data_IF_053684067738
#
_entry.id   IF_053684067738
#
_cell.length_a   1.000
_cell.length_b   1.000
_cell.length_c   1.000
_cell.angle_alpha   90.00
_cell.angle_beta   90.00
_cell.angle_gamma   90.00
#
_symmetry.space_group_name_H-M   'P 1'
#
loop_
_entity.id
_entity.type
_entity.pdbx_description
1 polymer ?
#
# COMPACT_ATOMS: atom_id res chain seq x y z
N UNK A 1 -26.99 -28.56 7.15
CA UNK A 1 -26.69 -28.46 5.61
C UNK A 1 -27.86 -27.12 5.28
N UNK A 2 -29.32 -26.53 6.06
CA UNK A 2 -29.81 -26.13 5.37
C UNK A 2 -29.54 -24.30 5.19
N UNK A 3 -28.50 -24.00 6.31
CA UNK A 3 -27.96 -22.54 6.10
C UNK A 3 -26.58 -22.34 4.66
N UNK A 4 -26.01 -23.61 4.28
CA UNK A 4 -25.22 -23.99 3.31
C UNK A 4 -26.03 -23.66 1.69
N UNK A 5 -27.23 -24.52 2.09
CA UNK A 5 -28.22 -24.27 0.75
C UNK A 5 -29.40 -22.72 0.53
N UNK A 6 -29.37 -22.22 1.75
CA UNK A 6 -29.57 -20.90 2.21
C UNK A 6 -28.91 -20.26 1.39
N UNK A 7 -27.28 -20.31 1.55
CA UNK A 7 -26.21 -19.61 0.75
C UNK A 7 -26.54 -19.56 -0.30
N UNK A 8 -26.39 -20.78 -1.12
CA UNK A 8 -26.81 -21.24 -2.13
C UNK A 8 -28.10 -20.62 -2.65
N UNK A 9 -28.79 -20.88 -2.41
CA UNK A 9 -30.15 -20.12 -2.79
C UNK A 9 -30.11 -18.86 -3.48
N UNK A 10 -29.15 -17.83 -2.09
CA UNK A 10 -28.70 -16.19 -1.86
C UNK A 10 -27.83 -16.19 -3.60
N UNK A 11 -26.84 -17.08 -3.42
CA UNK A 11 -26.22 -16.68 -4.54
C UNK A 11 -26.71 -16.64 -5.79
N UNK A 12 -27.71 -17.99 -6.44
CA UNK A 12 -28.56 -18.33 -7.44
C UNK A 12 -29.36 -17.22 -7.90
N UNK A 13 -30.83 -17.34 -6.86
CA UNK A 13 -31.71 -16.16 -6.64
C UNK A 13 -31.52 -14.98 -6.56
N UNK A 14 -30.64 -14.52 -5.66
CA UNK A 14 -30.50 -12.82 -5.25
C UNK A 14 -29.82 -12.37 -5.75
N UNK A 15 -28.47 -13.03 -5.91
CA UNK A 15 -27.37 -12.13 -6.26
C UNK A 15 -27.02 -12.38 -7.82
N UNK A 16 -27.50 -13.69 -8.42
CA UNK A 16 -27.26 -14.01 -9.87
C UNK A 16 -25.68 -13.83 -10.26
N UNK A 17 -25.22 -13.74 -9.61
CA UNK A 17 -23.48 -13.60 -10.18
C UNK A 17 -23.21 -11.85 -9.87
N UNK A 18 -24.35 -11.57 -10.08
CA UNK A 18 -24.00 -9.83 -9.79
C UNK A 18 -24.18 -8.91 -8.95
N UNK A 19 -23.36 -7.68 -8.57
CA UNK A 19 -23.82 -6.62 -8.08
C UNK A 19 -24.79 -5.99 -7.64
N UNK A 20 -24.98 -4.89 -7.16
CA UNK A 20 -26.08 -4.05 -6.64
C UNK A 20 -26.68 -3.39 -8.34
N UNK A 21 -25.34 -3.08 -9.00
CA UNK A 21 -25.29 -2.26 -10.12
C UNK A 21 -25.44 -3.10 -11.73
N UNK A 22 -25.65 -4.83 -11.21
CA UNK A 22 -26.16 -5.67 -12.09
C UNK A 22 -24.67 -5.60 -13.19
N UNK A 23 -23.52 -5.55 -12.36
CA UNK A 23 -22.56 -5.81 -13.23
C UNK A 23 -22.17 -7.37 -12.61
N UNK A 24 -21.86 -8.05 -13.49
CA UNK A 24 -20.98 -9.38 -12.72
C UNK A 24 -19.64 -9.51 -11.97
N UNK A 25 -20.27 -10.72 -11.11
CA UNK A 25 -18.59 -10.53 -10.02
C UNK A 25 -17.50 -11.70 -10.11
N UNK A 26 -16.94 -11.36 -9.97
CA UNK A 26 -15.52 -12.24 -9.65
C UNK A 26 -15.39 -13.04 -8.98
N UNK A 27 -15.33 -14.61 -9.27
CA UNK A 27 -15.22 -15.60 -7.75
C UNK A 27 -14.98 -14.95 -6.62
N UNK A 28 -13.82 -14.02 -6.11
CA UNK A 28 -12.98 -13.89 -5.21
C UNK A 28 -14.44 -12.81 -4.28
N UNK A 29 -15.24 -11.77 -5.30
CA UNK A 29 -16.30 -10.95 -4.94
C UNK A 29 -17.06 -11.64 -4.48
N UNK A 30 -17.71 -13.23 -5.07
CA UNK A 30 -18.95 -14.18 -4.85
C UNK A 30 -18.82 -14.48 -3.72
N UNK A 31 -17.50 -15.10 -3.31
CA UNK A 31 -16.52 -15.43 -2.00
C UNK A 31 -16.76 -14.45 -1.21
N UNK A 32 -16.53 -13.04 -1.18
CA UNK A 32 -16.69 -12.33 0.35
C UNK A 32 -18.24 -11.95 0.09
N UNK A 33 -18.77 -11.88 -0.97
CA UNK A 33 -20.54 -12.13 -0.32
C UNK A 33 -20.88 -13.02 0.40
N UNK A 34 -20.79 -14.07 0.43
CA UNK A 34 -21.10 -15.06 0.89
C UNK A 34 -20.49 -15.30 2.24
N UNK A 35 -19.16 -14.93 2.76
CA UNK A 35 -18.69 -15.04 3.73
C UNK A 35 -20.03 -13.64 4.59
N UNK A 36 -20.00 -12.39 3.86
CA UNK A 36 -20.55 -11.11 4.55
C UNK A 36 -22.25 -11.73 4.66
N UNK A 37 -22.49 -12.70 3.90
CA UNK A 37 -24.36 -13.48 4.32
C UNK A 37 -24.04 -14.14 5.61
N UNK A 38 -23.02 -15.13 5.22
CA UNK A 38 -22.62 -16.19 6.47
C UNK A 38 -22.53 -15.30 7.54
N UNK A 39 -21.90 -14.16 8.41
CA UNK A 39 -21.77 -13.51 9.25
C UNK A 39 -23.07 -13.15 10.13
N UNK A 40 -24.02 -12.47 8.86
CA UNK A 40 -24.72 -11.72 9.17
C UNK A 40 -25.82 -12.59 9.66
N UNK A 41 -25.96 -14.06 8.80
CA UNK A 41 -26.41 -15.05 9.43
C UNK A 41 -26.41 -15.47 11.07
N UNK A 42 -24.81 -15.87 11.16
CA UNK A 42 -24.64 -15.93 12.12
C UNK A 42 -24.69 -15.15 13.58
N UNK A 43 -24.96 -13.84 13.41
CA UNK A 43 -25.60 -12.36 14.08
C UNK A 43 -26.98 -12.83 14.75
N UNK A 44 -28.15 -13.24 13.56
CA UNK A 44 -29.21 -13.22 13.82
C UNK A 44 -29.68 -14.20 14.29
N UNK A 45 -29.18 -15.80 14.14
CA UNK A 45 -29.19 -16.95 14.61
C UNK A 45 -28.13 -17.06 16.15
N UNK A 46 -27.80 -16.36 16.63
CA UNK A 46 -27.00 -16.70 17.68
C UNK A 46 -26.29 -17.35 17.84
N UNK A 47 -25.56 -18.20 16.93
CA UNK A 47 -24.79 -18.63 16.22
C UNK A 47 -23.52 -19.28 15.11
N UNK A 48 -21.99 -19.31 15.16
CA UNK A 48 -21.07 -19.11 14.19
C UNK A 48 -21.86 -20.56 13.15
N UNK A 49 -22.15 -19.83 12.03
CA UNK A 49 -22.25 -20.29 10.68
C UNK A 49 -20.91 -20.87 10.06
N UNK A 50 -20.61 -22.14 10.27
CA UNK A 50 -19.60 -22.73 9.47
C UNK A 50 -20.26 -23.16 7.68
N UNK A 51 -18.91 -22.00 7.20
CA UNK A 51 -19.08 -22.32 5.49
C UNK A 51 -17.94 -22.72 5.25
N UNK A 52 -17.24 -23.44 5.67
CA UNK A 52 -15.76 -23.90 5.05
C UNK A 52 -15.37 -25.56 5.59
N UNK A 53 -15.37 -26.05 4.97
CA UNK A 53 -14.81 -27.63 5.24
C UNK A 53 -13.54 -27.61 6.18
N UNK A 54 -13.40 -29.14 6.98
CA UNK A 54 -12.59 -29.15 8.26
C UNK A 54 -11.23 -29.77 6.89
N UNK A 55 -10.08 -29.30 6.46
CA UNK A 55 -9.11 -30.05 6.34
C UNK A 55 -8.55 -30.89 7.23
N UNK A 56 -8.70 -32.43 6.57
CA UNK A 56 -8.90 -33.73 7.85
C UNK A 56 -7.52 -33.99 7.69
N UNK A 57 -6.07 -33.14 7.49
CA UNK A 57 -4.83 -33.30 8.18
C UNK A 57 -4.60 -32.84 8.78
N UNK A 58 -4.70 -31.19 8.79
CA UNK A 58 -4.28 -30.43 9.96
C UNK A 58 -5.81 -29.54 10.81
N UNK A 59 -6.86 -30.25 10.43
CA UNK A 59 -8.31 -29.95 11.32
C UNK A 59 -8.26 -28.45 10.89
N UNK A 60 -7.52 -28.10 9.86
CA UNK A 60 -7.75 -25.84 9.56
C UNK A 60 -9.12 -25.95 8.55
N UNK A 61 -10.02 -25.38 8.96
CA UNK A 61 -11.05 -24.64 7.94
C UNK A 61 -10.10 -23.87 6.86
N UNK A 62 -9.92 -24.78 5.92
CA UNK A 62 -8.94 -24.03 4.08
C UNK A 62 -10.12 -24.29 3.26
N UNK A 63 -11.27 -25.19 3.08
CA UNK A 63 -11.65 -24.97 2.08
C UNK A 63 -13.16 -24.39 1.84
N UNK A 64 -13.66 -23.81 1.32
CA UNK A 64 -15.50 -23.25 1.10
C UNK A 64 -15.88 -24.83 0.81
N UNK A 65 -17.33 -24.50 1.69
CA UNK A 65 -18.05 -26.20 1.30
C UNK A 65 -18.21 -26.33 -0.26
N UNK A 66 -17.83 -27.28 -0.37
CA UNK A 66 -18.10 -27.85 -2.33
C UNK A 66 -18.69 -27.17 -2.83
N UNK A 67 -20.14 -27.49 -1.90
CA UNK A 67 -21.19 -27.06 -2.71
C UNK A 67 -21.27 -25.36 -2.92
N UNK A 68 -21.11 -24.69 -2.05
CA UNK A 68 -21.36 -23.04 -2.15
C UNK A 68 -19.49 -23.12 -3.24
N UNK A 69 -18.89 -23.36 -3.71
CA UNK A 69 -17.73 -23.60 -4.33
C UNK A 69 -18.09 -23.91 -5.68
N UNK A 70 -18.68 -24.15 -5.54
CA UNK A 70 -19.00 -25.24 -7.45
C UNK A 70 -19.88 -23.64 -7.66
N UNK A 71 -20.67 -23.48 -6.96
CA UNK A 71 -21.80 -22.08 -7.33
C UNK A 71 -21.32 -21.39 -7.54
N UNK A 72 -20.36 -20.86 -7.18
CA UNK A 72 -19.48 -19.46 -7.27
C UNK A 72 -18.37 -19.25 -8.36
N UNK A 73 -18.00 -21.03 -8.80
CA UNK A 73 -17.59 -21.38 -9.87
C UNK A 73 -18.83 -21.21 -10.93
N UNK A 74 -19.44 -21.50 -11.10
CA UNK A 74 -20.17 -21.85 -12.07
C UNK A 74 -21.05 -20.07 -12.60
N UNK A 75 -21.37 -19.51 -11.49
CA UNK A 75 -21.85 -17.80 -11.42
C UNK A 75 -20.66 -17.05 -11.50
N UNK A 76 -19.40 -17.01 -11.21
CA UNK A 76 -18.23 -16.46 -11.32
C UNK A 76 -18.17 -15.69 -13.20
N UNK A 77 -17.75 -14.20 -13.74
CA UNK A 77 -17.06 -14.08 -14.78
C UNK A 77 -16.17 -15.09 -15.06
N UNK A 78 -15.83 -15.64 -15.87
CA UNK A 78 -14.53 -15.70 -16.18
C UNK A 78 -13.59 -14.47 -16.85
N UNK A 79 -12.86 -14.14 -15.46
CA UNK A 79 -12.11 -12.99 -15.36
C UNK A 79 -10.65 -13.15 -16.49
N UNK A 80 -10.38 -12.47 -17.00
CA UNK A 80 -9.02 -12.61 -17.54
C UNK A 80 -8.21 -12.66 -16.45
N UNK A 81 -7.07 -13.12 -15.92
CA UNK A 81 -6.33 -13.01 -15.26
C UNK A 81 -6.07 -11.48 -14.81
N UNK A 82 -5.64 -11.41 -13.56
CA UNK A 82 -5.75 -9.78 -13.34
C UNK A 82 -4.36 -9.37 -13.81
N UNK A 83 -4.29 -8.78 -15.10
CA UNK A 83 -2.87 -8.06 -15.31
C UNK A 83 -2.13 -7.93 -14.10
N UNK A 84 -0.74 -8.20 -14.22
CA UNK A 84 0.19 -8.20 -13.37
C UNK A 84 0.37 -6.45 -13.52
N UNK A 85 1.00 -5.93 -12.00
CA UNK A 85 1.08 -4.94 -11.94
C UNK A 85 2.51 -4.15 -12.24
N UNK A 86 2.92 -3.77 -13.04
CA UNK A 86 3.92 -2.75 -13.51
C UNK A 86 4.50 -2.20 -12.72
N UNK A 87 6.39 -2.92 -12.58
CA UNK A 87 7.21 -1.74 -11.30
C UNK A 87 7.84 -0.28 -12.31
N UNK A 88 7.78 0.29 -11.07
CA UNK A 88 8.32 1.42 -11.99
C UNK A 88 9.78 1.15 -11.75
N UNK A 89 10.71 2.56 -12.56
CA UNK A 89 12.09 1.83 -12.86
C UNK A 89 12.96 3.10 -12.20
N UNK A 90 14.15 2.68 -11.79
CA UNK A 90 15.31 4.28 -11.46
C UNK A 90 15.32 4.86 -12.48
N UNK A 91 14.74 5.11 -13.59
CA UNK A 91 15.20 5.65 -14.81
C UNK A 91 13.46 6.30 -14.45
N UNK A 92 13.03 6.11 -14.17
CA UNK A 92 11.83 7.13 -13.79
C UNK A 92 12.24 8.01 -12.70
N UNK A 93 12.19 7.65 -11.73
CA UNK A 93 12.73 8.12 -10.64
C UNK A 93 13.71 9.24 -10.80
N UNK A 94 14.64 9.12 -11.81
CA UNK A 94 16.01 9.82 -11.61
C UNK A 94 15.35 11.12 -12.80
N UNK A 95 14.39 10.69 -13.80
CA UNK A 95 14.14 11.69 -14.62
C UNK A 95 13.10 12.65 -13.86
N UNK A 96 11.86 11.74 -13.47
CA UNK A 96 11.25 12.65 -12.38
C UNK A 96 12.11 13.94 -11.57
N UNK A 97 13.00 13.44 -10.88
CA UNK A 97 14.01 14.10 -10.25
C UNK A 97 14.86 15.43 -10.56
N UNK A 98 14.92 15.57 -12.02
CA UNK A 98 15.40 16.12 -13.20
C UNK A 98 14.29 17.52 -13.35
N UNK A 99 13.23 16.63 -13.39
CA UNK A 99 11.74 17.48 -13.70
C UNK A 99 11.41 18.13 -12.52
N UNK A 100 11.45 17.66 -11.18
CA UNK A 100 11.70 18.40 -10.31
C UNK A 100 12.48 19.79 -9.99
N UNK A 101 13.53 19.53 -10.48
CA UNK A 101 14.56 21.28 -10.45
C UNK A 101 14.00 21.93 -11.40
N UNK A 102 13.13 21.82 -12.73
CA UNK A 102 12.42 23.23 -13.65
C UNK A 102 10.49 23.17 -13.41
N UNK A 103 10.22 22.35 -12.13
CA UNK A 103 9.06 22.41 -12.28
C UNK A 103 8.47 23.79 -12.05
N UNK A 104 8.94 24.50 -11.09
CA UNK A 104 8.23 25.80 -10.33
C UNK A 104 9.88 26.72 -10.52
N UNK A 105 9.50 27.88 -10.46
CA UNK A 105 10.86 29.00 -10.50
C UNK A 105 11.37 28.87 -8.62
N UNK A 106 10.16 28.73 -7.85
CA UNK A 106 10.75 28.74 -6.38
C UNK A 106 10.89 27.42 -6.14
N UNK A 107 12.48 27.13 -5.44
CA UNK A 107 12.43 26.22 -4.95
C UNK A 107 11.30 24.95 -3.87
N UNK A 108 10.57 26.50 -2.96
CA UNK A 108 10.16 26.31 -1.79
C UNK A 108 8.61 25.46 -2.10
N UNK A 109 7.91 26.43 -3.35
CA UNK A 109 7.06 25.81 -4.24
C UNK A 109 7.20 24.72 -4.53
N UNK A 110 8.54 24.64 -5.47
CA UNK A 110 8.72 22.98 -5.73
C UNK A 110 8.81 21.81 -4.69
N UNK A 111 9.33 22.01 -3.02
CA UNK A 111 9.23 21.21 -2.31
C UNK A 111 8.21 20.52 -2.01
N UNK A 112 6.96 22.01 -1.81
CA UNK A 112 5.66 21.55 -1.48
C UNK A 112 4.91 21.29 -2.12
N UNK A 113 5.07 20.98 -3.55
CA UNK A 113 4.37 20.19 -4.74
C UNK A 113 3.85 18.94 -4.10
N UNK A 114 3.03 18.50 -4.77
CA UNK A 114 2.36 17.19 -4.74
C UNK A 114 3.23 16.02 -5.51
N UNK A 115 3.86 17.01 -6.84
CA UNK A 115 4.96 15.89 -7.94
C UNK A 115 6.07 15.81 -6.94
N UNK A 116 6.60 16.28 -5.80
CA UNK A 116 7.67 16.36 -5.28
C UNK A 116 7.63 15.31 -3.28
N UNK A 117 6.23 15.39 -3.06
CA UNK A 117 5.79 14.34 -2.34
C UNK A 117 5.44 12.76 -2.64
N UNK A 118 4.92 12.53 -3.88
CA UNK A 118 4.79 11.57 -4.39
C UNK A 118 6.30 11.26 -4.63
N UNK A 119 7.26 11.61 -5.13
CA UNK A 119 8.67 11.40 -5.48
C UNK A 119 9.34 11.20 -4.19
N UNK A 120 9.23 11.43 -3.00
CA UNK A 120 9.79 10.51 -2.08
C UNK A 120 8.98 9.93 -1.21
N UNK A 121 7.69 9.77 -1.55
CA UNK A 121 7.13 7.91 -1.52
C UNK A 121 7.87 7.10 -1.81
N UNK A 122 7.76 7.55 -3.46
CA UNK A 122 8.13 6.55 -4.33
C UNK A 122 9.77 6.12 -4.23
N UNK A 123 10.44 7.16 -3.50
CA UNK A 123 11.82 6.85 -3.17
C UNK A 123 11.55 5.46 -2.18
N UNK A 124 11.04 6.12 -0.98
CA UNK A 124 10.76 5.17 0.03
C UNK A 124 10.35 3.96 -0.41
N UNK A 125 9.41 4.09 -0.68
CA UNK A 125 8.82 2.74 -1.59
C UNK A 125 9.38 1.52 -1.50
N UNK A 126 10.46 1.60 -2.63
CA UNK A 126 11.24 0.98 -2.91
C UNK A 126 12.20 -0.48 -1.85
N UNK A 127 12.39 1.05 -1.12
CA UNK A 127 12.96 0.29 0.28
C UNK A 127 11.96 -0.08 1.47
N UNK A 128 10.51 -0.23 1.38
CA UNK A 128 9.64 -0.84 2.40
C UNK A 128 8.86 -1.50 1.88
N UNK A 129 8.94 -1.34 0.89
CA UNK A 129 7.45 -1.78 0.11
C UNK A 129 6.11 -1.50 0.66
N UNK A 130 5.85 -0.43 1.07
CA UNK A 130 4.80 -0.19 1.43
C UNK A 130 3.76 0.18 1.00
N UNK A 131 2.21 -0.32 1.81
CA UNK A 131 0.89 -0.19 1.37
C UNK A 131 0.48 1.09 1.22
N UNK A 132 -0.59 1.03 -0.11
CA UNK A 132 -0.93 2.70 -0.25
C UNK A 132 -1.25 3.08 0.93
N UNK A 133 -2.03 2.55 1.96
CA UNK A 133 -2.67 2.86 3.41
C UNK A 133 -1.75 3.07 4.39
N UNK A 134 -0.35 2.73 3.85
CA UNK A 134 0.57 3.19 5.16
C UNK A 134 1.22 4.45 4.40
N UNK A 135 1.24 5.13 3.44
CA UNK A 135 1.85 6.88 3.19
C UNK A 135 0.50 7.20 2.27
N UNK A 136 -0.66 6.80 1.82
CA UNK A 136 -1.61 7.61 1.56
C UNK A 136 -2.56 7.96 2.59
N UNK A 137 -3.41 8.52 2.99
CA UNK A 137 -4.22 9.15 3.72
C UNK A 137 -5.66 8.68 2.77
N UNK A 138 -5.86 7.27 2.42
CA UNK A 138 -6.83 6.06 1.58
C UNK A 138 -8.07 6.86 2.61
N UNK A 139 -8.70 7.66 1.89
CA UNK A 139 -10.25 8.26 1.98
C UNK A 139 -10.35 8.28 3.26
N UNK A 140 -10.54 10.08 4.35
CA UNK A 140 -11.89 10.41 5.12
C UNK A 140 -12.51 10.23 3.96
N UNK A 141 -12.73 9.15 3.94
CA UNK A 141 -14.07 8.44 2.99
C UNK A 141 -15.15 7.83 4.16
N UNK A 142 -16.09 8.93 4.88
CA UNK A 142 -16.44 8.26 5.65
C UNK A 142 -17.68 6.82 5.59
N UNK A 143 -17.41 6.03 4.58
CA UNK A 143 -18.03 5.02 3.85
C UNK A 143 -16.54 3.57 3.68
N UNK A 144 -15.45 3.71 4.27
CA UNK A 144 -14.90 2.55 3.69
C UNK A 144 -14.80 1.99 4.93
N UNK A 145 -15.13 0.93 4.91
CA UNK A 145 -15.59 -0.22 5.84
C UNK A 145 -14.05 -0.60 6.43
N UNK A 146 -13.30 -0.44 6.94
CA UNK A 146 -12.21 -1.09 7.35
C UNK A 146 -12.45 -1.76 8.24
N UNK A 147 -12.77 -3.03 8.20
CA UNK A 147 -13.34 -4.83 8.98
C UNK A 147 -12.63 -5.11 10.08
N UNK A 148 -12.16 -3.72 10.71
CA UNK A 148 -11.23 -3.99 12.09
C UNK A 148 -11.00 -2.87 12.38
N UNK A 149 -11.89 -1.45 12.72
CA UNK A 149 -11.55 -0.33 13.56
C UNK A 149 -12.97 -0.66 13.99
N UNK A 150 -12.67 -0.75 15.60
CA UNK A 150 -13.85 -0.17 16.74
C UNK A 150 -14.62 0.78 16.11
N UNK A 151 -16.38 0.37 16.21
CA UNK A 151 -17.23 1.56 15.83
C UNK A 151 -17.62 2.87 16.27
N UNK A 152 -16.63 3.31 16.70
CA UNK A 152 -16.40 4.55 17.49
C UNK A 152 -15.29 5.18 17.14
N UNK A 153 -14.39 4.54 16.07
CA UNK A 153 -13.27 5.05 15.57
C UNK A 153 -13.44 6.26 14.29
N UNK A 154 -12.58 7.17 13.99
CA UNK A 154 -12.88 7.98 12.76
C UNK A 154 -12.45 7.05 11.80
N UNK A 155 -13.02 7.15 10.63
CA UNK A 155 -12.72 6.63 9.41
C UNK A 155 -11.01 6.90 9.09
N UNK A 156 -10.07 6.12 8.54
CA UNK A 156 -8.87 6.56 8.93
C UNK A 156 -7.81 6.22 9.66
N UNK A 157 -8.34 5.84 10.97
CA UNK A 157 -7.64 6.11 12.40
C UNK A 157 -8.19 4.57 12.99
N UNK A 158 -6.70 4.30 14.01
CA UNK A 158 -6.79 2.60 14.21
C UNK A 158 -6.53 3.07 15.76
N UNK A 159 -7.54 3.25 16.63
CA UNK A 159 -7.75 3.44 18.33
C UNK A 159 -6.72 4.92 18.29
N UNK A 160 -7.51 5.84 17.66
CA UNK A 160 -7.11 7.46 17.66
C UNK A 160 -5.91 7.75 16.75
N UNK A 161 -5.34 6.74 15.95
CA UNK A 161 -4.34 7.20 15.28
C UNK A 161 -4.55 6.75 13.93
N UNK A 162 -3.97 7.76 12.87
CA UNK A 162 -4.36 7.62 11.60
C UNK A 162 -3.20 6.17 11.27
N UNK A 163 -4.07 5.49 10.36
CA UNK A 163 -3.09 4.64 9.68
C UNK A 163 -1.87 4.54 8.98
N UNK A 164 -1.86 5.80 8.19
CA UNK A 164 -0.99 6.70 7.51
C UNK A 164 0.54 6.26 8.44
N UNK A 165 1.55 7.02 7.58
CA UNK A 165 2.90 6.95 8.67
C UNK A 165 2.45 8.54 9.29
N UNK A 166 3.07 8.36 10.61
CA UNK A 166 2.71 9.98 11.55
C UNK A 166 4.42 10.43 11.58
N UNK A 167 4.94 11.32 12.05
CA UNK A 167 5.81 11.57 12.65
C UNK A 167 7.11 9.93 13.30
N UNK A 168 6.11 10.18 14.70
CA UNK A 168 6.34 8.96 15.21
C UNK A 168 6.68 7.79 15.11
N UNK A 169 6.57 7.30 13.54
CA UNK A 169 6.63 6.25 13.07
C UNK A 169 8.29 6.03 12.67
N UNK A 170 9.03 7.05 12.86
CA UNK A 170 10.46 6.94 11.92
C UNK A 170 11.75 7.53 13.40
N UNK A 171 12.72 7.04 13.53
CA UNK A 171 13.57 7.28 14.18
C UNK A 171 14.25 7.18 13.59
N UNK A 172 15.24 7.99 13.71
CA UNK A 172 16.68 8.68 12.88
C UNK A 172 18.43 8.06 14.36
N UNK A 173 18.89 7.71 13.39
CA UNK A 173 20.42 7.68 13.95
C UNK A 173 21.52 7.71 13.36
N UNK A 174 22.73 8.03 14.04
CA UNK A 174 23.77 8.35 13.40
C UNK A 174 25.14 7.53 12.97
N UNK A 175 26.07 7.62 12.74
CA UNK A 175 27.14 6.31 12.33
C UNK A 175 27.92 5.70 13.95
N UNK A 176 27.19 6.12 15.06
CA UNK A 176 27.52 5.22 16.50
C UNK A 176 26.42 4.44 16.95
N UNK A 177 25.40 4.52 16.29
CA UNK A 177 23.89 4.23 16.22
C UNK A 177 22.94 5.01 17.45
N UNK A 178 23.46 6.34 17.73
CA UNK A 178 23.23 7.15 18.45
C UNK A 178 22.22 7.41 18.19
N UNK A 179 20.55 7.84 19.03
CA UNK A 179 19.24 8.07 18.36
C UNK A 179 19.32 9.98 18.35
N UNK A 180 18.96 10.38 16.95
CA UNK A 180 18.83 12.03 16.58
C UNK A 180 17.32 12.38 17.20
N UNK A 181 17.77 13.26 18.21
CA UNK A 181 16.27 13.67 18.47
C UNK A 181 15.45 14.46 17.02
N UNK A 182 14.08 14.59 16.96
CA UNK A 182 13.44 15.07 15.72
C UNK A 182 13.94 16.64 15.93
N UNK A 183 13.89 17.29 16.91
CA UNK A 183 14.47 18.59 16.45
C UNK A 183 15.91 18.90 16.15
N UNK A 184 16.64 18.23 15.79
CA UNK A 184 17.86 18.06 15.03
C UNK A 184 17.87 17.49 13.83
N UNK A 185 17.05 16.73 13.35
CA UNK A 185 17.43 16.02 12.44
C UNK A 185 17.75 16.90 11.16
N UNK A 186 16.90 17.97 11.21
CA UNK A 186 16.91 18.50 9.74
C UNK A 186 18.32 18.88 9.78
N UNK A 187 19.24 19.71 10.95
CA UNK A 187 20.35 19.98 10.87
C UNK A 187 21.45 18.90 10.93
N UNK A 188 21.05 17.90 11.23
CA UNK A 188 21.98 16.96 11.33
C UNK A 188 21.93 16.18 9.95
N UNK A 189 21.16 15.93 9.31
CA UNK A 189 20.82 15.65 7.28
C UNK A 189 21.45 16.34 7.09
N UNK A 190 21.90 18.09 6.75
CA UNK A 190 22.79 18.71 5.87
C UNK A 190 23.77 18.80 6.34
N UNK A 191 24.26 18.11 7.46
CA UNK A 191 25.95 18.03 7.88
C UNK A 191 26.12 16.40 7.61
N UNK A 192 25.42 15.35 7.05
CA UNK A 192 25.42 14.14 6.69
C UNK A 192 25.75 13.32 7.87
N UNK A 193 25.14 13.80 9.25
CA UNK A 193 25.38 12.72 10.14
C UNK A 193 24.39 11.62 10.22
N UNK A 194 23.17 11.88 9.87
CA UNK A 194 22.40 11.05 9.77
C UNK A 194 22.80 9.90 9.06
N UNK A 195 22.48 8.49 9.75
CA UNK A 195 23.18 7.31 8.65
C UNK A 195 22.51 6.03 8.52
N UNK A 196 21.09 6.47 9.38
CA UNK A 196 19.84 5.29 9.11
C UNK A 196 18.89 6.09 9.53
N UNK A 197 17.14 5.48 9.45
CA UNK A 197 16.13 5.49 9.43
C UNK A 197 15.91 4.00 9.76
N UNK A 198 14.81 4.32 10.96
CA UNK A 198 13.74 2.75 11.53
C UNK A 198 12.53 3.59 11.20
N UNK A 199 11.43 2.76 10.40
CA UNK A 199 11.06 2.76 10.23
C UNK A 199 9.59 1.56 10.91
N UNK A 200 8.87 2.36 11.70
CA UNK A 200 7.80 1.44 12.50
C UNK A 200 6.09 1.39 11.71
N UNK A 201 6.08 0.17 11.31
CA UNK A 201 5.06 -0.47 10.93
C UNK A 201 3.70 -0.76 12.35
N UNK A 202 3.24 0.46 12.09
CA UNK A 202 1.97 0.04 13.37
C UNK A 202 0.91 -0.87 12.61
N UNK A 203 0.34 -0.89 11.59
CA UNK A 203 -0.61 -1.57 11.07
C UNK A 203 0.00 -2.68 9.97
N UNK A 204 0.08 -3.91 10.15
CA UNK A 204 0.24 -5.11 8.88
C UNK A 204 -1.26 -6.30 9.06
N UNK A 205 -0.98 -6.34 8.07
CA UNK A 205 -2.36 -7.40 7.37
C UNK A 205 -1.82 -8.76 8.36
N UNK A 206 -0.91 -8.75 8.38
CA UNK A 206 -0.22 -10.08 8.68
C UNK A 206 -0.22 -10.21 10.26
N UNK A 207 -0.81 -9.46 11.29
CA UNK A 207 -0.35 -9.60 13.05
C UNK A 207 0.89 -9.33 12.99
N UNK A 208 2.39 -8.93 12.20
CA UNK A 208 3.41 -8.35 12.94
C UNK A 208 3.58 -6.49 12.97
N UNK A 209 2.16 -6.45 13.79
CA UNK A 209 1.99 -5.13 13.94
C UNK A 209 3.38 -4.36 14.85
N UNK A 210 3.21 -3.43 14.65
CA UNK A 210 4.96 -2.44 15.58
C UNK A 210 6.11 -2.97 14.84
N UNK A 211 6.15 -3.60 13.59
CA UNK A 211 7.67 -4.20 13.22
C UNK A 211 8.10 -2.83 12.84
N UNK A 212 9.87 -3.19 13.11
CA UNK A 212 10.89 -2.07 12.83
C UNK A 212 11.36 -2.20 11.90
N UNK A 213 11.61 -1.80 10.92
CA UNK A 213 12.58 -1.83 10.29
C UNK A 213 13.69 -0.62 9.73
N UNK A 214 15.08 -1.22 9.62
CA UNK A 214 16.38 -0.27 9.46
C UNK A 214 16.87 -0.27 8.34
N UNK A 215 16.84 1.26 7.82
CA UNK A 215 17.41 1.62 6.16
C UNK A 215 18.03 2.56 6.57
N UNK A 216 19.39 2.20 5.85
CA UNK A 216 20.82 3.12 5.97
C UNK A 216 20.88 4.10 4.68
N UNK A 217 21.17 5.29 4.96
CA UNK A 217 21.67 6.34 3.93
C UNK A 217 21.79 5.77 2.56
N UNK A 218 22.11 6.38 1.68
CA UNK A 218 23.15 5.70 0.31
C UNK A 218 23.45 6.96 -0.19
N UNK A 219 24.73 6.99 -1.31
CA UNK A 219 25.23 7.77 -1.84
C UNK A 219 24.49 8.34 -3.20
N UNK A 220 23.57 7.16 -3.34
CA UNK A 220 22.87 7.98 -4.49
C UNK A 220 21.62 8.35 -4.07
N UNK A 221 21.60 9.81 -4.80
CA UNK A 221 20.83 10.59 -4.37
C UNK A 221 19.16 10.71 -4.92
N UNK A 222 19.36 9.62 -5.74
CA UNK A 222 17.76 9.14 -6.13
C UNK A 222 16.83 7.84 -4.98
N UNK A 223 17.61 7.25 -4.30
CA UNK A 223 18.02 5.92 -4.25
C UNK A 223 18.39 6.00 -2.18
N UNK A 224 17.87 7.29 -1.90
CA UNK A 224 18.69 7.32 -0.17
C UNK A 224 17.07 7.30 0.44
N UNK A 225 17.17 6.48 1.02
CA UNK A 225 15.38 6.38 2.11
C UNK A 225 15.35 7.14 3.39
N UNK A 226 16.54 7.56 3.84
CA UNK A 226 16.91 8.47 4.87
C UNK A 226 16.53 9.86 3.90
N UNK A 227 17.54 10.50 2.77
CA UNK A 227 16.96 11.89 2.66
C UNK A 227 15.32 11.48 2.25
N UNK A 228 14.66 10.73 1.42
CA UNK A 228 13.41 10.74 1.43
C UNK A 228 12.58 10.76 2.80
N UNK A 229 12.65 9.81 3.69
CA UNK A 229 11.70 10.32 4.86
C UNK A 229 11.97 11.87 5.59
N UNK A 230 13.55 12.42 5.72
CA UNK A 230 13.48 13.63 5.96
C UNK A 230 12.67 14.78 5.33
N UNK A 231 12.98 14.37 4.03
CA UNK A 231 12.37 15.25 3.28
C UNK A 231 10.13 15.56 3.31
N UNK A 232 10.12 14.03 3.77
CA UNK A 232 8.76 14.14 4.45
C UNK A 232 8.59 14.68 5.70
N UNK A 233 9.19 14.48 6.53
CA UNK A 233 8.74 15.30 7.53
C UNK A 233 9.34 16.72 7.42
N UNK A 234 10.30 17.50 6.93
CA UNK A 234 10.57 18.83 6.30
C UNK A 234 9.50 19.11 5.89
N UNK A 235 8.66 19.02 4.95
CA UNK A 235 7.73 19.19 4.29
C UNK A 235 6.35 19.27 5.38
N UNK A 236 6.08 17.96 6.30
CA UNK A 236 5.04 18.12 7.04
C UNK A 236 5.13 18.89 8.01
N UNK A 237 7.04 19.88 7.96
CA UNK A 237 6.75 20.44 9.36
C UNK A 237 6.07 22.01 8.74
N UNK A 238 6.98 22.25 7.39
CA UNK A 238 6.65 23.87 6.53
C UNK A 238 5.15 23.67 6.37
N UNK A 239 4.15 22.72 6.16
CA UNK A 239 3.09 23.21 6.68
C UNK A 239 1.93 22.93 7.49
N UNK A 240 2.82 22.58 8.53
CA UNK A 240 2.31 23.06 10.22
C UNK A 240 1.61 22.01 10.51
N UNK A 241 1.79 20.45 10.13
CA UNK A 241 0.94 19.12 10.02
C UNK A 241 1.76 19.06 11.79
N UNK A 242 0.34 18.51 12.36
CA UNK A 242 0.65 17.67 13.68
C UNK A 242 1.50 16.40 13.65
N UNK A 243 2.01 16.39 14.54
CA UNK A 243 2.48 14.76 15.43
C UNK A 243 1.82 13.93 15.16
N UNK A 244 1.02 13.80 15.37
CA UNK A 244 -0.36 12.53 14.82
C UNK A 244 -0.76 12.92 13.72
N UNK A 245 -0.90 13.46 12.89
CA UNK A 245 -1.57 13.08 11.52
C UNK A 245 -0.39 12.86 10.61
N UNK A 246 -0.87 12.12 9.32
CA UNK A 246 0.03 11.63 8.94
C UNK A 246 0.67 12.54 7.82
N UNK A 247 2.06 12.18 7.48
CA UNK A 247 2.87 12.75 7.17
C UNK A 247 2.99 13.10 5.53
N UNK A 248 1.89 12.12 4.42
CA UNK A 248 2.04 12.19 3.32
C UNK A 248 1.18 13.81 3.13
N UNK A 249 2.10 14.86 2.87
CA UNK A 249 1.41 15.84 2.75
C UNK A 249 1.71 16.69 1.42
N UNK A 250 1.20 17.85 0.68
CA UNK A 250 1.62 18.69 -0.22
C UNK A 250 0.58 19.78 0.01
N UNK A 251 1.13 21.35 -0.71
CA UNK A 251 0.25 22.40 -0.29
C UNK A 251 0.79 23.86 -0.96
N UNK A 252 0.81 24.26 -0.23
CA UNK A 252 1.45 25.67 -0.29
C UNK A 252 1.40 26.53 1.14
N UNK A 253 2.19 27.36 1.23
CA UNK A 253 2.83 27.74 2.40
C UNK A 253 1.68 28.94 2.83
N UNK A 254 0.53 28.97 1.97
CA UNK A 254 -0.52 29.72 2.30
C UNK A 254 -2.06 29.24 2.87
N UNK A 255 -1.78 28.01 2.58
CA UNK A 255 -3.27 26.91 2.46
C UNK A 255 -3.28 26.30 3.70
N UNK A 256 -3.94 25.51 3.95
CA UNK A 256 -3.61 23.79 4.85
C UNK A 256 -3.92 22.88 3.77
N UNK A 257 -2.77 22.16 4.85
CA UNK A 257 -2.20 20.73 3.61
C UNK A 257 -3.07 19.62 3.33
N UNK A 258 -2.98 19.28 1.82
CA UNK A 258 -3.25 18.51 1.50
C UNK A 258 -2.80 16.91 1.46
N UNK A 259 -3.74 16.19 2.07
CA UNK A 259 -3.42 14.68 2.57
C UNK A 259 -3.39 13.75 0.92
N UNK A 260 -1.98 13.28 0.72
CA UNK A 260 -1.83 12.31 -0.59
C UNK A 260 -3.11 11.16 -0.23
N UNK A 261 -3.44 11.32 -1.80
CA UNK A 261 -4.68 9.89 -1.67
C UNK A 261 -3.99 9.06 -2.86
N UNK A 262 -4.78 7.79 -3.50
CA UNK A 262 -4.46 6.29 -4.40
C UNK A 262 -4.47 7.56 -5.57
N UNK A 263 -5.26 8.74 -6.00
CA UNK A 263 -5.12 8.90 -7.27
C UNK A 263 -4.19 10.27 -7.64
N UNK A 264 -3.80 10.79 -6.52
CA UNK A 264 -2.47 11.71 -6.61
C UNK A 264 -0.82 10.79 -7.11
N UNK A 265 -1.12 9.75 -6.40
CA UNK A 265 0.29 8.54 -6.62
C UNK A 265 0.09 8.00 -7.62
N UNK A 266 -1.21 7.85 -8.12
CA UNK A 266 -1.25 7.06 -9.15
C UNK A 266 -1.03 7.61 -10.98
N UNK A 267 -1.91 9.09 -10.85
CA UNK A 267 -1.83 9.83 -11.89
C UNK A 267 -0.08 10.40 -11.96
N UNK A 268 0.52 10.58 -11.00
CA UNK A 268 2.00 10.98 -10.51
C UNK A 268 2.76 10.04 -11.16
N UNK A 269 2.93 8.90 -10.87
CA UNK A 269 4.10 7.66 -11.44
C UNK A 269 3.65 7.35 -12.45
N UNK A 270 1.89 7.83 -13.35
CA UNK A 270 2.12 7.82 -14.63
C UNK A 270 2.21 8.80 -15.91
N UNK A 271 2.44 9.90 -15.40
CA UNK A 271 3.00 11.54 -15.16
C UNK A 271 4.70 10.78 -15.20
N UNK A 272 5.12 10.16 -14.70
CA UNK A 272 6.74 10.02 -13.93
C UNK A 272 6.94 9.14 -15.51
N UNK A 273 6.05 7.84 -15.82
CA UNK A 273 6.59 6.74 -16.85
C UNK A 273 6.44 7.55 -17.99
N UNK A 274 5.45 8.33 -18.54
CA UNK A 274 5.36 10.00 -19.89
C UNK A 274 6.41 10.29 -20.20
N UNK A 275 6.87 10.92 -18.85
CA UNK A 275 8.08 11.98 -19.58
C UNK A 275 9.33 10.95 -19.75
N UNK A 276 9.48 9.59 -18.95
CA UNK A 276 10.91 8.62 -19.37
C UNK A 276 10.74 7.98 -20.21
N UNK A 277 9.20 7.52 -20.48
CA UNK A 277 9.49 6.39 -22.20
C UNK A 277 8.50 7.65 -23.13
N UNK A 278 8.71 8.45 -23.68
CA UNK A 278 7.55 9.35 -24.18
C UNK A 278 7.48 8.36 -25.60
N UNK A 279 7.67 8.00 -26.25
CA UNK A 279 7.61 6.89 -26.86
C UNK A 279 6.12 5.89 -26.76
N UNK A 280 4.91 6.41 -27.31
CA UNK A 280 3.88 5.27 -27.02
C UNK A 280 3.94 3.89 -27.06
N UNK A 281 4.60 3.63 -28.05
CA UNK A 281 5.51 2.32 -28.58
C UNK A 281 5.99 1.24 -27.52
N UNK A 282 6.56 2.60 -26.32
CA UNK A 282 7.20 1.77 -25.32
C UNK A 282 6.41 0.84 -24.74
N UNK A 283 6.92 -0.21 -23.86
CA UNK A 283 5.80 -1.70 -23.53
C UNK A 283 5.49 -0.97 -21.65
N UNK A 284 6.15 0.02 -21.24
CA UNK A 284 5.12 0.61 -19.95
C UNK A 284 4.88 1.63 -20.32
N UNK A 285 4.70 2.38 -21.66
CA UNK A 285 3.64 3.16 -22.02
C UNK A 285 1.97 2.61 -22.31
N UNK A 286 2.54 1.37 -23.08
CA UNK A 286 1.27 0.60 -23.58
C UNK A 286 0.52 -0.05 -22.20
N UNK A 287 1.72 -0.33 -21.34
CA UNK A 287 0.74 -0.75 -19.94
C UNK A 287 0.94 0.20 -19.08
N UNK A 288 0.31 1.39 -19.07
CA UNK A 288 0.69 2.63 -18.09
C UNK A 288 -0.65 2.71 -16.91
N UNK A 289 -1.70 1.69 -17.52
CA UNK A 289 -2.40 1.37 -16.49
C UNK A 289 -2.19 0.21 -15.65
N UNK A 290 -1.57 -0.44 -15.67
CA UNK A 290 -0.91 -1.34 -14.60
C UNK A 290 0.11 -0.70 -13.96
N UNK A 291 0.42 0.46 -14.43
CA UNK A 291 1.36 1.18 -13.04
C UNK A 291 0.58 1.90 -12.11
N UNK A 292 0.50 1.34 -10.80
CA UNK A 292 -0.61 1.73 -9.83
C UNK A 292 0.38 2.01 -8.39
N UNK A 293 0.00 2.62 -7.59
CA UNK A 293 0.33 2.72 -6.11
C UNK A 293 0.42 1.54 -5.20
N UNK A 294 0.28 0.35 -5.91
CA UNK A 294 0.96 -1.47 -5.32
C UNK A 294 2.02 -0.99 -5.97
N UNK A 295 2.35 -0.63 -7.11
CA UNK A 295 3.53 -0.92 -7.62
C UNK A 295 5.10 -0.68 -6.69
N UNK A 296 5.08 0.42 -6.57
CA UNK A 296 5.59 0.43 -5.15
C UNK A 296 6.23 -1.07 -4.55
N UNK A 297 5.36 -2.39 -4.46
CA UNK A 297 5.41 -3.55 -3.40
C UNK A 297 6.00 -3.95 -4.79
N UNK A 298 6.08 -4.09 -6.20
CA UNK A 298 6.26 -4.85 -7.07
C UNK A 298 7.85 -4.27 -7.34
N UNK A 299 8.29 -3.24 -6.93
CA UNK A 299 9.53 -2.38 -7.42
C UNK A 299 10.19 -3.01 -6.24
N UNK A 300 9.99 -3.43 -5.06
CA UNK A 300 10.79 -3.04 -4.22
C UNK A 300 10.92 -4.83 -4.32
N UNK A 301 9.94 -5.83 -4.76
CA UNK A 301 10.45 -7.24 -4.92
C UNK A 301 11.28 -7.32 -6.01
N UNK A 302 11.31 -6.57 -7.03
CA UNK A 302 11.99 -6.50 -8.32
C UNK A 302 13.41 -6.35 -7.82
N UNK A 303 13.81 -5.00 -6.92
CA UNK A 303 14.58 -4.67 -6.88
C UNK A 303 15.45 -5.63 -6.03
N UNK A 304 15.12 -5.99 -4.50
CA UNK A 304 15.67 -6.99 -3.64
C UNK A 304 16.08 -8.42 -4.77
N UNK A 305 15.08 -8.95 -5.53
CA UNK A 305 15.41 -10.20 -6.08
C UNK A 305 16.50 -9.85 -6.99
N UNK A 306 16.87 -8.81 -8.10
CA UNK A 306 17.59 -8.85 -9.08
C UNK A 306 19.00 -8.47 -8.03
N UNK A 307 18.88 -7.80 -6.28
CA UNK A 307 20.25 -7.71 -5.50
C UNK A 307 20.24 -9.05 -5.01
N UNK A 308 19.75 -10.29 -5.33
CA UNK A 308 19.87 -11.49 -5.52
C UNK A 308 19.42 -12.19 -3.68
N UNK A 309 18.82 -11.08 -3.12
CA UNK A 309 17.82 -11.46 -2.13
C UNK A 309 17.15 -12.76 -2.23
N UNK A 310 16.69 -13.85 -1.18
CA UNK A 310 15.96 -15.00 -1.42
C UNK A 310 14.76 -14.75 -0.96
N UNK A 311 13.77 -15.74 -1.76
CA UNK A 311 12.30 -15.55 -1.53
C UNK A 311 11.86 -15.16 -0.08
N UNK A 312 12.68 -16.07 0.73
CA UNK A 312 12.00 -15.50 1.96
C UNK A 312 12.48 -14.29 3.07
N UNK A 313 13.63 -13.94 2.38
CA UNK A 313 14.51 -12.17 2.36
C UNK A 313 13.10 -11.30 1.95
N UNK A 314 12.99 -11.54 0.71
CA UNK A 314 11.89 -10.54 0.30
C UNK A 314 10.96 -10.42 0.59
N UNK A 315 9.53 -11.70 1.29
CA UNK A 315 8.67 -12.27 2.15
C UNK A 315 8.68 -11.31 3.21
N UNK A 316 9.89 -11.73 3.60
CA UNK A 316 9.94 -10.92 5.35
C UNK A 316 10.21 -9.23 5.03
N UNK A 317 11.38 -9.21 4.64
CA UNK A 317 11.30 -7.41 4.50
C UNK A 317 9.74 -6.63 4.00
N UNK A 318 9.06 -7.42 2.87
CA UNK A 318 8.03 -6.73 2.51
C UNK A 318 6.51 -7.30 3.40
N UNK A 319 7.09 -7.88 4.41
CA UNK A 319 6.11 -8.87 5.17
C UNK A 319 4.54 -9.00 4.19
N UNK A 320 5.15 -10.05 3.29
CA UNK A 320 4.09 -10.98 3.23
C UNK A 320 4.28 -12.38 3.37
N UNK A 321 3.32 -13.03 3.79
CA UNK A 321 3.43 -14.43 3.99
C UNK A 321 3.70 -15.01 2.36
N UNK A 322 5.00 -16.12 3.10
CA UNK A 322 5.16 -16.88 2.20
C UNK A 322 4.36 -17.67 1.45
N UNK A 323 3.59 -18.50 1.86
CA UNK A 323 2.68 -18.70 1.10
C UNK A 323 2.06 -17.88 -0.11
N UNK A 324 2.21 -16.41 -0.14
CA UNK A 324 1.74 -15.52 -1.04
C UNK A 324 2.63 -14.92 -2.01
N UNK A 325 4.03 -15.12 -1.47
CA UNK A 325 4.81 -15.07 -2.67
C UNK A 325 4.66 -15.32 -3.73
N UNK A 326 3.98 -14.16 -4.88
CA UNK A 326 4.12 -15.29 -6.04
C UNK A 326 5.81 -15.41 -6.98
N UNK A 327 5.50 -16.67 -7.56
CA UNK A 327 6.59 -17.38 -8.02
C UNK A 327 7.28 -16.54 -8.88
N UNK A 328 8.64 -15.78 -8.39
CA UNK A 328 9.43 -15.09 -9.28
C UNK A 328 10.14 -15.45 -10.60
N UNK A 329 9.72 -16.75 -10.71
CA UNK A 329 10.08 -17.72 -11.89
C UNK A 329 9.69 -17.01 -13.30
N UNK A 330 8.63 -16.24 -13.44
CA UNK A 330 8.36 -14.90 -14.30
C UNK A 330 8.58 -13.88 -14.21
N UNK A 331 9.41 -13.44 -13.72
CA UNK A 331 10.02 -12.18 -13.94
C UNK A 331 11.19 -12.38 -15.04
N UNK A 332 10.93 -11.82 -16.62
CA UNK A 332 11.98 -12.11 -17.75
C UNK A 332 13.29 -11.47 -17.29
#
# INVERSE_FOLDING_TARGET
SQMIDLLGAYLVEVKQGKNLSGVHLTGQSLRNYVKAAADCFSILIGSKLNIYDLDTLSQKRVYLHPYLHELITQRAVWTKPKARKEPYTYRMLATHARHLKTLFSDPLQTFLSKSYAVWDWARLGIFTGSRLSEYAQSGFRRNQRFHRIPVNAEPGFWGGKPIAFIRNDFEFYDALARLIPHSEIFRRHRSREVCSVHVRFRYDKGAENFSIRKFSSSTDPVLDPVDAVVSLLQRATLLNVSTWEPIGVYGTSSSPPYFLRDSHVRDELRAMCVRTYPDPQHYLWLHIDRIVPHSNRVTAAVCLHMGGASIDDIAFRLRWHVSRVPTLSLIP
#
